data_IF_184465771316
#
_entry.id   IF_184465771316
#
_cell.length_a   1.000
_cell.length_b   1.000
_cell.length_c   1.000
_cell.angle_alpha   90.00
_cell.angle_beta   90.00
_cell.angle_gamma   90.00
#
_symmetry.space_group_name_H-M   'P 1'
#
loop_
_entity.id
_entity.type
_entity.pdbx_description
1 polymer ?
#
# COMPACT_ATOMS: atom_id res chain seq x y z
N UNK A 1 -30.14 -13.83 0.33
CA UNK A 1 -29.11 -12.60 -0.40
C UNK A 1 -27.84 -13.19 0.02
N UNK A 2 -26.94 -13.21 -0.82
CA UNK A 2 -25.37 -13.41 -0.70
C UNK A 2 -24.70 -12.77 -0.17
N UNK A 3 -23.92 -12.92 1.00
CA UNK A 3 -23.40 -12.35 1.62
C UNK A 3 -21.58 -12.08 1.56
N UNK A 4 -21.31 -11.40 1.79
CA UNK A 4 -19.55 -10.99 1.97
C UNK A 4 -19.32 -10.67 2.95
N UNK A 5 -17.34 -10.70 3.44
CA UNK A 5 -17.07 -10.38 4.42
C UNK A 5 -16.37 -9.00 4.37
N UNK A 6 -16.44 -8.23 3.45
CA UNK A 6 -15.93 -6.97 2.69
C UNK A 6 -15.11 -6.47 1.57
N UNK A 7 -14.56 -5.61 1.95
CA UNK A 7 -12.95 -5.56 0.74
C UNK A 7 -12.09 -5.85 1.21
N UNK A 8 -11.43 -7.08 0.75
CA UNK A 8 -9.93 -7.47 1.87
C UNK A 8 -8.97 -7.63 0.90
N UNK A 9 -9.55 -8.17 -0.45
CA UNK A 9 -8.26 -8.27 -1.43
C UNK A 9 -7.94 -7.40 -2.60
N UNK A 10 -6.98 -7.21 -2.57
CA UNK A 10 -6.61 -6.07 -3.97
C UNK A 10 -5.08 -6.82 -4.23
N UNK A 11 -5.76 -6.65 -5.99
CA UNK A 11 -4.14 -6.42 -6.81
C UNK A 11 -3.54 -5.61 -7.26
N UNK A 12 -2.52 -5.64 -7.80
CA UNK A 12 -1.45 -4.67 -8.25
C UNK A 12 -0.81 -5.05 -8.90
N UNK A 13 -0.59 -4.50 -10.65
CA UNK A 13 0.52 -4.89 -11.63
C UNK A 13 1.43 -4.11 -10.93
N UNK A 14 3.28 -4.35 -11.23
CA UNK A 14 3.98 -3.30 -10.77
C UNK A 14 5.23 -3.81 -11.73
N UNK A 15 6.05 -2.97 -11.43
CA UNK A 15 6.85 -2.72 -12.94
C UNK A 15 8.49 -3.48 -12.14
N UNK A 16 8.77 -4.08 -11.07
CA UNK A 16 9.84 -4.21 -10.44
C UNK A 16 9.32 -4.91 -9.15
N UNK A 17 8.98 -6.42 -9.23
CA UNK A 17 8.63 -6.95 -8.21
C UNK A 17 9.13 -6.87 -6.74
N UNK A 18 10.44 -7.19 -7.33
CA UNK A 18 11.48 -7.50 -5.64
C UNK A 18 11.40 -6.24 -5.08
N UNK A 19 11.52 -4.83 -6.00
CA UNK A 19 11.28 -3.81 -5.42
C UNK A 19 10.08 -3.37 -4.46
N UNK A 20 8.69 -3.44 -5.05
CA UNK A 20 7.79 -3.15 -4.41
C UNK A 20 7.21 -4.66 -3.46
N UNK A 21 7.85 -5.75 -3.70
CA UNK A 21 7.82 -6.79 -2.48
C UNK A 21 8.49 -6.16 -1.48
N UNK A 22 9.60 -5.54 -1.61
CA UNK A 22 10.44 -5.15 -0.44
C UNK A 22 9.58 -3.73 0.44
N UNK A 23 8.69 -3.08 -0.29
CA UNK A 23 8.53 -1.93 0.01
C UNK A 23 7.19 -2.11 1.32
N UNK A 24 6.26 -3.29 0.33
CA UNK A 24 5.24 -3.84 1.01
C UNK A 24 5.40 -4.25 2.74
N UNK A 25 7.14 -5.19 2.30
CA UNK A 25 7.09 -6.05 3.37
C UNK A 25 7.92 -5.19 4.77
N UNK A 26 8.42 -3.71 4.30
CA UNK A 26 9.11 -2.91 5.06
C UNK A 26 8.05 -1.83 5.36
N UNK A 27 7.00 -1.53 5.01
CA UNK A 27 6.29 -0.42 4.98
C UNK A 27 4.88 -0.75 6.00
N UNK A 28 4.12 -1.73 5.10
CA UNK A 28 2.67 -2.08 5.76
C UNK A 28 3.25 -3.48 6.69
N UNK A 29 4.60 -4.07 6.78
CA UNK A 29 4.92 -4.88 7.56
C UNK A 29 3.95 -5.81 7.49
N UNK A 30 3.49 -6.29 5.80
CA UNK A 30 2.74 -7.71 5.31
C UNK A 30 3.79 -8.89 5.26
N UNK A 31 3.23 -9.92 5.15
CA UNK A 31 3.82 -10.84 5.14
C UNK A 31 3.58 -12.30 4.29
N UNK A 32 4.57 -11.98 3.37
CA UNK A 32 4.14 -13.56 2.17
C UNK A 32 3.51 -14.79 3.06
N UNK A 33 2.35 -14.69 2.01
CA UNK A 33 1.23 -16.06 2.56
C UNK A 33 1.87 -17.13 1.00
N UNK A 34 1.76 -16.29 0.19
CA UNK A 34 1.84 -17.44 -0.88
C UNK A 34 2.74 -16.90 -2.03
N UNK A 35 3.51 -17.39 -2.81
CA UNK A 35 4.45 -17.24 -3.60
C UNK A 35 4.72 -18.12 -4.78
N UNK A 36 3.87 -18.08 -5.70
CA UNK A 36 3.78 -19.64 -6.74
C UNK A 36 4.73 -19.76 -7.45
N UNK A 37 5.54 -17.96 -8.34
CA UNK A 37 6.41 -18.33 -9.24
C UNK A 37 6.71 -17.16 -8.79
N UNK A 38 8.26 -16.89 -9.72
CA UNK A 38 8.87 -14.93 -9.83
C UNK A 38 8.33 -13.96 -10.04
N UNK A 39 7.06 -14.26 -10.78
CA UNK A 39 6.53 -13.32 -11.22
C UNK A 39 5.16 -12.81 -10.39
N UNK A 40 4.63 -13.31 -9.24
CA UNK A 40 3.77 -13.52 -8.49
C UNK A 40 4.26 -13.55 -6.77
N UNK A 41 3.80 -12.60 -6.38
CA UNK A 41 3.92 -12.67 -4.92
C UNK A 41 2.76 -12.56 -4.25
N UNK A 42 2.20 -13.05 -3.02
CA UNK A 42 0.45 -12.78 -2.33
C UNK A 42 1.63 -12.55 -0.94
N UNK A 43 0.57 -11.29 -0.01
CA UNK A 43 1.21 -10.94 1.29
C UNK A 43 -0.30 -10.47 1.99
N UNK A 44 -0.45 -10.87 2.97
CA UNK A 44 -1.36 -10.69 4.06
C UNK A 44 -0.89 -9.76 5.63
N UNK A 45 -1.80 -8.72 5.96
CA UNK A 45 -1.78 -8.24 7.63
C UNK A 45 -2.54 -8.75 8.09
N UNK A 46 -2.72 -10.28 7.90
CA UNK A 46 -4.07 -11.23 8.66
C UNK A 46 -5.32 -11.26 8.59
N UNK A 47 -6.18 -10.33 8.46
CA UNK A 47 -7.46 -10.95 7.58
C UNK A 47 -7.58 -10.29 6.08
N UNK A 48 -6.75 -9.56 5.23
CA UNK A 48 -6.74 -8.67 4.24
C UNK A 48 -5.82 -10.14 3.23
N UNK A 49 -5.64 -9.34 2.36
CA UNK A 49 -4.78 -10.28 0.78
C UNK A 49 -4.15 -8.95 -0.05
N UNK A 50 -3.04 -8.59 -0.24
CA UNK A 50 -2.66 -8.27 -0.99
C UNK A 50 -1.61 -8.61 -2.25
N UNK A 51 -1.95 -8.67 -3.44
CA UNK A 51 -1.14 -9.59 -4.62
C UNK A 51 -0.80 -8.39 -5.67
N UNK A 52 0.74 -8.84 -5.71
CA UNK A 52 1.63 -8.35 -6.59
C UNK A 52 1.65 -9.06 -7.84
N UNK A 53 1.59 -8.52 -9.06
CA UNK A 53 2.10 -9.18 -10.56
C UNK A 53 2.90 -8.34 -11.72
N UNK A 54 3.90 -9.03 -11.45
CA UNK A 54 4.74 -8.61 -12.55
C UNK A 54 4.73 -8.10 -14.15
N UNK A 55 4.62 -7.02 -14.48
CA UNK A 55 4.17 -6.33 -15.55
C UNK A 55 5.10 -7.41 -16.68
N UNK A 56 4.43 -8.36 -17.79
CA UNK A 56 5.64 -9.18 -18.57
C UNK A 56 6.33 -7.83 -19.42
N UNK A 57 7.73 -8.60 -19.32
CA UNK A 57 9.19 -7.51 -20.60
C UNK A 57 8.26 -7.13 -21.44
N UNK A 58 7.43 -8.21 -22.25
CA UNK A 58 6.72 -7.01 -23.61
C UNK A 58 5.75 -5.97 -23.26
N UNK A 59 4.84 -6.05 -22.11
CA UNK A 59 4.29 -5.03 -21.87
C UNK A 59 4.93 -3.89 -21.13
N UNK A 60 6.15 -3.91 -20.30
CA UNK A 60 6.74 -3.30 -19.84
C UNK A 60 7.37 -2.33 -20.44
N UNK A 61 8.51 -2.85 -21.53
CA UNK A 61 8.92 -1.95 -22.74
C UNK A 61 7.84 -0.91 -23.27
N UNK A 62 6.52 -0.79 -23.27
CA UNK A 62 6.12 0.06 -23.40
C UNK A 62 4.56 0.81 -22.38
N UNK A 63 5.13 0.51 -21.09
CA UNK A 63 4.36 0.75 -20.01
C UNK A 63 4.45 2.34 -20.11
N UNK A 64 3.72 3.59 -19.75
CA UNK A 64 3.62 4.38 -19.43
C UNK A 64 2.54 4.68 -18.08
N UNK A 65 3.46 5.46 -17.04
CA UNK A 65 1.98 5.69 -16.06
C UNK A 65 1.05 6.58 -16.78
N UNK A 66 0.02 6.76 -16.52
CA UNK A 66 -1.50 7.01 -16.35
C UNK A 66 -1.30 7.96 -15.53
N UNK A 67 -1.74 9.48 -16.26
CA UNK A 67 -2.21 10.28 -15.43
C UNK A 67 -3.76 10.67 -15.32
N UNK A 68 -3.80 10.65 -13.59
CA UNK A 68 -5.41 10.58 -13.49
C UNK A 68 -5.72 9.42 -12.99
N UNK A 69 -4.90 8.69 -12.53
CA UNK A 69 -5.25 7.00 -12.50
C UNK A 69 -6.70 7.19 -11.82
N UNK A 70 -7.39 5.94 -12.13
CA UNK A 70 -9.06 6.07 -11.73
C UNK A 70 -8.64 5.52 -10.19
N UNK A 71 -7.77 4.77 -9.70
CA UNK A 71 -7.88 4.53 -8.25
C UNK A 71 -6.84 5.56 -7.64
N UNK A 72 -7.50 6.12 -6.40
CA UNK A 72 -7.32 7.59 -6.20
C UNK A 72 -5.93 7.22 -5.08
N UNK A 73 -6.45 6.14 -3.67
CA UNK A 73 -5.75 5.57 -3.03
C UNK A 73 -6.32 4.63 -2.52
N UNK A 74 -5.32 3.57 -1.54
CA UNK A 74 -5.64 2.54 -0.66
C UNK A 74 -5.31 3.16 0.47
N UNK A 75 -6.03 2.42 1.39
CA UNK A 75 -6.24 2.79 3.10
C UNK A 75 -5.44 1.27 3.74
N UNK A 76 -4.80 1.70 4.46
CA UNK A 76 -4.30 0.60 5.69
C UNK A 76 -4.96 1.35 6.76
N UNK A 77 -5.61 0.84 8.01
CA UNK A 77 -6.49 0.95 9.04
C UNK A 77 -5.20 1.01 10.36
N UNK A 78 -4.59 2.05 10.60
CA UNK A 78 -3.68 2.30 11.74
C UNK A 78 -4.44 2.68 12.94
N UNK A 79 -3.86 1.80 14.12
CA UNK A 79 -3.95 1.29 15.61
C UNK A 79 -4.49 2.68 16.21
N UNK A 80 -3.84 3.71 15.83
CA UNK A 80 -3.68 5.04 16.26
C UNK A 80 -3.04 5.99 16.12
N UNK A 81 -3.34 7.44 16.66
CA UNK A 81 -2.90 8.61 16.00
C UNK A 81 -0.41 8.73 15.99
N UNK A 82 -0.47 7.97 16.98
CA UNK A 82 1.30 7.50 17.42
C UNK A 82 1.47 6.63 16.36
N UNK A 83 0.69 5.84 15.66
CA UNK A 83 1.08 4.87 15.01
C UNK A 83 1.56 5.48 13.12
N UNK A 84 0.45 6.45 12.89
CA UNK A 84 0.58 6.64 11.96
C UNK A 84 1.54 8.20 11.59
N UNK A 85 2.24 8.48 12.94
CA UNK A 85 3.43 9.38 13.12
C UNK A 85 4.71 8.72 12.84
N UNK A 86 4.42 7.12 13.68
CA UNK A 86 5.38 6.14 13.50
C UNK A 86 6.34 5.62 12.46
N UNK A 87 5.01 5.94 11.13
CA UNK A 87 4.90 5.17 10.05
C UNK A 87 5.79 6.19 8.95
N UNK A 88 5.09 7.87 9.67
CA UNK A 88 5.14 8.50 8.81
C UNK A 88 6.95 9.28 9.00
N UNK A 89 7.70 9.16 10.33
CA UNK A 89 8.93 9.16 10.69
C UNK A 89 10.04 7.85 9.62
N UNK A 90 9.06 6.52 9.81
CA UNK A 90 9.60 5.63 8.70
C UNK A 90 9.91 5.77 7.86
N UNK A 91 8.61 6.51 6.68
CA UNK A 91 8.97 6.82 5.10
C UNK A 91 9.87 8.07 5.44
N UNK A 92 9.94 9.13 5.90
CA UNK A 92 10.67 9.83 5.65
C UNK A 92 12.51 9.89 5.86
N UNK A 93 12.77 8.70 6.91
CA UNK A 93 14.14 8.08 7.15
C UNK A 93 14.26 7.18 6.01
N UNK A 94 13.82 6.19 5.72
CA UNK A 94 14.07 4.81 4.46
C UNK A 94 13.63 5.05 3.57
N UNK A 95 12.32 5.58 3.28
CA UNK A 95 11.81 6.16 2.06
C UNK A 95 12.47 5.85 0.73
N UNK A 96 13.08 6.61 0.57
CA UNK A 96 13.92 6.93 -0.88
C UNK A 96 14.92 5.56 -0.75
N UNK A 97 15.57 4.71 -0.15
CA UNK A 97 16.16 3.31 -0.16
C UNK A 97 14.81 2.26 -0.77
N UNK A 98 13.65 2.26 -0.34
CA UNK A 98 12.11 1.66 -1.16
C UNK A 98 11.43 2.01 -1.76
N UNK A 99 12.57 3.31 -2.52
CA UNK A 99 11.25 3.57 -3.46
C UNK A 99 10.00 4.37 -3.17
N UNK A 100 9.75 4.89 -1.79
CA UNK A 100 8.56 5.60 -1.17
C UNK A 100 8.72 6.95 -1.40
N UNK A 101 7.89 7.70 -1.42
CA UNK A 101 7.92 9.26 -1.59
C UNK A 101 6.74 9.22 -0.70
N UNK A 102 6.77 11.15 0.03
CA UNK A 102 5.49 11.36 0.78
C UNK A 102 4.54 12.04 0.04
N UNK A 103 3.56 11.87 -0.26
CA UNK A 103 2.56 12.57 -0.89
C UNK A 103 1.65 13.63 -0.15
N UNK A 104 1.50 13.12 1.29
CA UNK A 104 0.71 14.39 1.98
C UNK A 104 1.12 14.39 3.82
N UNK A 105 1.44 14.99 4.26
CA UNK A 105 2.05 14.65 5.64
C UNK A 105 0.81 14.68 6.20
N UNK A 106 1.26 13.88 7.82
CA UNK A 106 -0.10 13.72 9.11
C UNK A 106 -0.73 15.08 8.43
N UNK A 107 -2.06 14.46 9.02
CA UNK A 107 -3.21 15.40 9.00
C UNK A 107 -4.55 15.65 10.13
N UNK A 108 -4.80 15.66 10.54
CA UNK A 108 -6.32 15.79 11.41
C UNK A 108 -7.23 16.04 10.88
N UNK A 109 -8.36 15.31 10.26
CA UNK A 109 -9.15 15.49 9.69
C UNK A 109 -10.88 15.75 10.42
N UNK A 110 -12.05 16.47 9.77
CA UNK A 110 -13.32 17.32 10.20
C UNK A 110 -13.81 15.82 10.83
N UNK A 111 -13.48 14.43 10.67
CA UNK A 111 -14.34 13.44 10.92
C UNK A 111 -13.70 12.94 12.43
N UNK A 112 -12.57 13.32 12.45
CA UNK A 112 -11.70 12.79 13.71
C UNK A 112 -10.66 12.02 13.29
N UNK A 113 -10.54 11.48 11.92
CA UNK A 113 -9.46 10.67 11.35
C UNK A 113 -8.34 11.29 11.46
N UNK A 114 -7.12 10.90 11.51
CA UNK A 114 -5.71 11.52 11.33
C UNK A 114 -5.20 10.42 10.43
N UNK A 115 -4.41 10.42 9.69
CA UNK A 115 -4.06 10.07 8.03
C UNK A 115 -2.91 10.85 7.79
N UNK A 116 -1.81 10.29 7.11
CA UNK A 116 -0.99 10.73 6.18
C UNK A 116 -0.93 9.85 4.37
N UNK A 117 -0.13 10.74 3.68
CA UNK A 117 -0.25 9.61 2.29
C UNK A 117 1.17 9.35 1.56
N UNK A 118 1.77 8.66 1.39
CA UNK A 118 2.83 7.92 0.59
C UNK A 118 2.64 7.12 -0.35
N UNK A 119 3.69 6.99 -1.39
CA UNK A 119 3.34 6.27 -2.63
C UNK A 119 4.06 5.33 -2.38
N UNK A 120 3.76 4.26 -3.29
CA UNK A 120 5.13 3.05 -3.43
C UNK A 120 5.77 3.45 -4.69
N UNK A 121 6.82 2.56 -5.14
CA UNK A 121 7.90 2.73 -6.18
C UNK A 121 6.89 3.02 -7.75
N UNK A 122 5.79 1.98 -7.91
CA UNK A 122 5.10 2.33 -9.04
C UNK A 122 3.94 3.66 -9.15
N UNK A 123 3.98 4.64 -7.85
CA UNK A 123 3.38 5.66 -7.89
C UNK A 123 1.80 5.32 -7.33
N UNK A 124 1.06 4.02 -6.68
CA UNK A 124 0.31 3.97 -5.83
C UNK A 124 -0.09 4.44 -4.52
N UNK A 125 -0.79 5.29 -4.82
CA UNK A 125 -1.13 5.93 -3.51
C UNK A 125 -1.44 4.97 -2.16
N UNK A 126 -0.84 5.47 -1.06
CA UNK A 126 -1.46 4.39 0.42
C UNK A 126 -1.46 5.89 1.64
N UNK A 127 -2.72 5.53 1.87
CA UNK A 127 -3.57 6.05 3.20
C UNK A 127 -3.15 5.28 4.45
N UNK A 128 -2.17 6.19 5.08
CA UNK A 128 -1.91 5.37 6.58
C UNK A 128 -2.82 5.98 7.31
N UNK A 129 -3.93 5.46 8.33
CA UNK A 129 -5.20 6.02 8.16
C UNK A 129 -5.72 5.32 9.98
N UNK A 130 -5.70 6.36 10.64
CA UNK A 130 -6.63 6.05 12.19
C UNK A 130 -8.08 6.77 11.88
N UNK A 131 -9.16 5.62 11.81
CA UNK A 131 -10.45 6.05 11.88
C UNK A 131 -11.03 5.88 13.11
N UNK A 132 -11.48 6.63 14.40
CA UNK A 132 -11.78 6.33 15.15
C UNK A 132 -13.16 4.80 14.98
N UNK A 133 -13.79 5.01 14.25
CA UNK A 133 -15.20 4.07 13.83
C UNK A 133 -14.31 2.85 13.27
N UNK A 134 -13.40 3.06 12.61
CA UNK A 134 -12.86 1.27 12.41
C UNK A 134 -12.02 0.73 13.21
N UNK A 135 -10.91 1.68 13.78
CA UNK A 135 -9.72 1.41 14.47
C UNK A 135 -9.68 1.30 15.92
N UNK A 136 -10.80 -0.43 15.97
CA UNK A 136 -10.90 -0.62 17.28
C UNK A 136 -10.42 -1.91 17.59
#
# INVERSE_FOLDING_TARGET
MPTHRGLRHLALRVTDLARSRAFYERFLAMKVVWEPDPDNVYFSSGSDNLALHQIAPAELAQYQPLRGQLLDHVGVIMENPAQVDDLFRDVQQDGARYGATIAKPPKQHRDGSYSFYFADPDGNVIQALYEPTISR
#
